data_IF_687468085284
#
_entry.id   IF_687468085284
#
_cell.length_a   1.000
_cell.length_b   1.000
_cell.length_c   1.000
_cell.angle_alpha   90.00
_cell.angle_beta   90.00
_cell.angle_gamma   90.00
#
_symmetry.space_group_name_H-M   'P 1'
#
loop_
_entity.id
_entity.type
_entity.pdbx_description
1 polymer ?
#
# COMPACT_ATOMS: atom_id res chain seq x y z
N UNK A 1 -9.46 -10.40 5.33
CA UNK A 1 -9.74 -11.03 3.67
C UNK A 1 -8.61 -10.60 3.02
N UNK A 2 -7.64 -11.55 2.16
CA UNK A 2 -6.12 -10.99 2.32
C UNK A 2 -6.61 -11.13 0.31
N UNK A 3 -6.48 -10.00 -0.28
CA UNK A 3 -6.51 -10.09 -2.00
C UNK A 3 -4.83 -9.57 -2.20
N UNK A 4 -5.12 -10.39 -3.23
CA UNK A 4 -3.66 -10.77 -4.18
C UNK A 4 -4.00 -9.33 -4.99
N UNK A 5 -3.12 -8.60 -5.03
CA UNK A 5 -2.87 -7.25 -6.08
C UNK A 5 -1.57 -7.61 -6.71
N UNK A 6 -1.75 -7.39 -8.43
CA UNK A 6 -0.62 -6.81 -9.25
C UNK A 6 -0.58 -5.74 -9.16
N UNK A 7 -0.02 -4.60 -7.95
CA UNK A 7 0.36 -3.28 -8.21
C UNK A 7 1.47 -3.01 -8.60
N UNK A 8 1.96 -2.50 -9.63
CA UNK A 8 3.13 -1.91 -9.86
C UNK A 8 2.91 -0.65 -9.51
N UNK A 9 3.73 -0.52 -8.44
CA UNK A 9 4.18 0.88 -7.65
C UNK A 9 4.94 1.68 -8.74
N UNK A 10 4.60 2.83 -9.62
CA UNK A 10 4.72 3.57 -10.08
C UNK A 10 4.74 5.04 -9.28
N UNK A 11 6.18 5.44 -9.05
CA UNK A 11 6.35 6.72 -8.75
C UNK A 11 6.11 7.79 -9.48
N UNK A 12 5.56 8.37 -9.05
CA UNK A 12 4.60 9.68 -9.51
C UNK A 12 3.07 9.38 -10.55
N UNK A 13 2.72 8.40 -10.33
CA UNK A 13 1.42 7.88 -10.94
C UNK A 13 0.65 8.88 -10.82
N UNK A 14 0.53 9.54 -11.60
CA UNK A 14 -1.23 10.40 -11.58
C UNK A 14 -1.67 9.91 -11.84
N UNK A 15 -3.12 10.04 -11.03
CA UNK A 15 -4.44 9.29 -11.58
C UNK A 15 -5.52 10.29 -11.41
N UNK A 16 -5.77 10.94 -12.36
CA UNK A 16 -6.01 12.67 -12.26
C UNK A 16 -7.93 12.11 -11.84
N UNK A 17 -8.40 10.87 -12.18
CA UNK A 17 -9.99 10.55 -11.90
C UNK A 17 -9.89 9.95 -10.11
N UNK A 18 -9.27 9.67 -9.80
CA UNK A 18 -8.95 9.42 -8.77
C UNK A 18 -9.15 10.65 -7.78
N UNK A 19 -8.34 11.97 -7.79
CA UNK A 19 -8.48 13.19 -7.38
C UNK A 19 -9.37 13.86 -7.31
N UNK A 20 -10.45 13.30 -8.64
CA UNK A 20 -11.98 14.02 -8.25
C UNK A 20 -13.07 13.45 -7.37
N UNK A 21 -12.60 12.04 -7.32
CA UNK A 21 -13.59 11.49 -6.56
C UNK A 21 -13.21 11.62 -5.16
N UNK A 22 -12.09 12.32 -4.98
CA UNK A 22 -11.94 11.88 -3.29
C UNK A 22 -12.04 13.30 -2.54
N UNK A 23 -13.69 13.65 -1.85
CA UNK A 23 -13.82 14.68 -0.94
C UNK A 23 -12.55 14.52 0.31
N UNK A 24 -12.24 13.24 0.92
CA UNK A 24 -11.84 13.56 1.78
C UNK A 24 -10.60 12.49 1.82
N UNK A 25 -9.05 13.26 1.42
CA UNK A 25 -8.02 11.76 1.06
C UNK A 25 -7.51 10.66 1.92
N UNK A 26 -7.58 9.68 2.17
CA UNK A 26 -6.53 9.12 2.92
C UNK A 26 -5.33 9.40 3.24
N UNK A 27 -5.09 9.73 4.65
CA UNK A 27 -3.30 9.98 4.74
C UNK A 27 -2.52 8.34 5.52
N UNK A 28 -1.42 8.46 5.32
CA UNK A 28 -0.76 7.91 5.34
C UNK A 28 -0.09 8.16 7.48
N UNK A 29 -0.07 7.51 7.93
CA UNK A 29 -0.26 7.75 9.35
C UNK A 29 1.25 7.72 10.09
N UNK A 30 1.33 6.28 9.80
CA UNK A 30 2.66 5.60 9.96
C UNK A 30 2.73 4.45 9.35
N UNK A 31 4.00 3.67 9.18
CA UNK A 31 4.36 3.06 8.18
C UNK A 31 5.69 1.79 9.05
N UNK A 32 5.32 0.49 9.48
CA UNK A 32 6.16 -0.25 10.12
C UNK A 32 6.39 -1.74 8.61
N UNK A 33 8.11 -1.05 8.21
CA UNK A 33 8.59 -2.47 7.41
C UNK A 33 9.12 -3.06 8.13
N UNK A 34 9.20 -4.08 7.16
CA UNK A 34 10.47 -5.42 7.61
C UNK A 34 10.16 -6.52 6.78
N UNK A 35 11.91 -6.71 6.39
CA UNK A 35 12.11 -7.15 5.33
C UNK A 35 12.05 -9.02 6.12
N UNK A 36 11.44 -9.68 5.22
CA UNK A 36 11.41 -10.95 5.16
C UNK A 36 12.49 -11.28 4.56
N UNK A 37 12.49 -11.32 3.25
CA UNK A 37 14.22 -11.27 2.61
C UNK A 37 14.52 -10.43 2.07
N UNK A 38 16.00 -10.26 1.65
CA UNK A 38 15.90 -9.04 0.67
C UNK A 38 15.01 -9.05 -0.69
N UNK A 39 14.14 -9.66 -0.78
CA UNK A 39 13.18 -9.62 -2.41
C UNK A 39 11.71 -9.20 -1.24
N UNK A 40 11.24 -9.63 -0.45
CA UNK A 40 10.67 -9.62 0.45
C UNK A 40 9.95 -8.76 1.36
N UNK A 41 8.86 -7.56 1.34
CA UNK A 41 9.19 -6.41 2.35
C UNK A 41 7.20 -7.32 3.27
N UNK A 42 7.75 -6.83 4.44
CA UNK A 42 5.81 -6.61 5.02
C UNK A 42 5.82 -5.22 5.20
N UNK A 43 4.62 -4.62 4.99
CA UNK A 43 4.80 -3.36 5.72
C UNK A 43 3.19 -2.80 6.27
N UNK A 44 3.28 -2.82 7.90
CA UNK A 44 2.08 -2.78 8.58
C UNK A 44 2.06 -1.24 8.09
N UNK A 45 0.33 -0.68 7.76
CA UNK A 45 0.81 1.08 7.22
C UNK A 45 -1.22 0.98 7.83
N UNK A 46 -1.06 2.30 8.51
CA UNK A 46 -1.59 2.81 9.13
C UNK A 46 -2.20 3.94 8.94
N UNK A 47 -3.47 4.19 8.29
CA UNK A 47 -4.28 4.91 7.47
C UNK A 47 -5.28 5.63 8.12
N UNK A 48 -5.05 6.97 7.99
CA UNK A 48 -6.57 7.31 8.36
C UNK A 48 -7.34 8.03 7.32
N UNK A 49 -8.33 7.78 7.46
CA UNK A 49 -10.12 8.78 6.31
C UNK A 49 -10.72 9.01 7.38
N UNK A 50 -10.69 10.54 7.55
CA UNK A 50 -11.70 11.31 8.46
C UNK A 50 -11.04 11.25 9.30
N UNK A 51 -12.10 10.59 10.49
CA UNK A 51 -11.70 10.61 11.56
C UNK A 51 -11.64 8.82 12.05
N UNK A 52 -11.38 8.03 10.56
CA UNK A 52 -11.44 6.73 10.58
C UNK A 52 -10.37 6.05 10.78
N UNK A 53 -9.48 5.50 11.20
CA UNK A 53 -8.20 4.99 11.18
C UNK A 53 -8.53 3.09 10.54
N UNK A 54 -7.83 3.21 9.76
CA UNK A 54 -7.47 1.66 9.92
C UNK A 54 -6.13 1.05 9.12
N UNK A 55 -5.66 -0.27 9.94
CA UNK A 55 -4.55 -0.97 9.38
C UNK A 55 -4.43 -1.59 8.31
N UNK A 56 -3.37 -1.67 7.56
CA UNK A 56 -3.08 -2.10 6.08
C UNK A 56 -2.19 -3.06 6.24
N UNK A 57 -2.45 -4.18 5.94
CA UNK A 57 -1.01 -5.12 5.79
C UNK A 57 -0.32 -5.01 4.25
N UNK A 58 0.53 -4.50 3.58
CA UNK A 58 0.80 -4.65 2.62
C UNK A 58 2.30 -5.80 2.67
N UNK A 59 2.58 -6.64 1.10
CA UNK A 59 3.05 -7.11 1.08
C UNK A 59 3.56 -6.65 -0.30
N UNK A 60 5.27 -6.39 -0.88
CA UNK A 60 6.35 -6.42 -1.56
C UNK A 60 7.30 -7.33 -2.30
N UNK A 61 7.17 -7.94 -3.25
CA UNK A 61 8.02 -8.94 -3.60
C UNK A 61 8.93 -7.47 -4.73
N UNK A 62 10.12 -8.30 -4.55
CA UNK A 62 11.20 -7.36 -5.94
C UNK A 62 11.44 -8.74 -6.76
N UNK A 63 11.21 -8.25 -8.12
CA UNK A 63 11.41 -9.49 -8.96
C UNK A 63 11.57 -8.27 -10.57
N UNK A 64 12.84 -8.73 -10.92
CA UNK A 64 13.90 -8.24 -11.63
C UNK A 64 13.91 -6.74 -11.67
N UNK A 65 14.50 -6.25 -10.33
CA UNK A 65 14.59 -4.92 -9.81
C UNK A 65 13.75 -3.96 -10.34
N UNK A 66 12.17 -4.73 -10.23
CA UNK A 66 11.06 -3.85 -9.64
C UNK A 66 10.24 -4.36 -8.67
N UNK A 67 9.68 -3.60 -7.74
CA UNK A 67 8.91 -4.03 -6.48
C UNK A 67 7.50 -3.74 -7.00
N UNK A 68 6.58 -5.03 -6.52
CA UNK A 68 5.49 -5.69 -6.87
C UNK A 68 4.88 -5.30 -5.25
N UNK A 69 3.61 -5.31 -5.69
CA UNK A 69 2.47 -5.36 -4.60
C UNK A 69 2.12 -6.80 -4.70
N UNK A 70 2.56 -7.68 -4.29
CA UNK A 70 1.91 -9.00 -4.09
C UNK A 70 0.53 -9.60 -3.41
N UNK A 71 0.37 -8.56 -1.79
CA UNK A 71 -0.66 -8.68 -1.51
C UNK A 71 -0.89 -7.24 -0.31
N UNK A 72 -2.30 -7.52 -0.69
CA UNK A 72 -2.74 -5.90 0.48
C UNK A 72 -3.90 -6.57 1.85
N UNK A 73 -3.99 -6.20 2.62
CA UNK A 73 -5.04 -6.80 3.50
C UNK A 73 -5.42 -5.66 4.50
N UNK A 74 -6.45 -5.39 4.44
CA UNK A 74 -7.25 -4.64 4.98
C UNK A 74 -7.47 -5.19 6.30
N UNK A 75 -7.09 -4.42 7.63
CA UNK A 75 -7.59 -5.29 8.62
C UNK A 75 -9.28 -4.78 9.81
#
# INVERSE_FOLDING_TARGET
MRRRAHLVARAGGHQPGLARVQAVRPRVHSVHACFVTHDVVECGVHVRHGERSRALAVRFERSQQHWICTALDFA
#
